data_IF_181137652986
#
_entry.id   IF_181137652986
#
_cell.length_a   1.000
_cell.length_b   1.000
_cell.length_c   1.000
_cell.angle_alpha   90.00
_cell.angle_beta   90.00
_cell.angle_gamma   90.00
#
_symmetry.space_group_name_H-M   'P 1'
#
loop_
_entity.id
_entity.type
_entity.pdbx_description
1 polymer ?
#
# COMPACT_ATOMS: atom_id res chain seq x y z
N UNK A 1 -33.65 39.46 -0.78
CA UNK A 1 -32.35 39.92 -1.31
C UNK A 1 -31.67 38.33 -0.86
N UNK A 2 -31.16 37.61 -1.91
CA UNK A 2 -30.49 36.10 -1.31
C UNK A 2 -29.02 36.59 -1.47
N UNK A 3 -28.42 35.55 -0.73
CA UNK A 3 -26.92 35.36 -1.19
C UNK A 3 -26.53 35.09 0.08
N UNK A 4 -26.77 33.85 0.94
CA UNK A 4 -25.78 33.26 1.72
C UNK A 4 -24.61 32.47 0.86
N UNK A 5 -23.33 33.52 1.13
CA UNK A 5 -22.24 33.39 0.83
C UNK A 5 -21.59 32.20 1.37
N UNK A 6 -21.33 30.73 1.23
CA UNK A 6 -20.77 29.76 1.52
C UNK A 6 -19.24 30.63 0.81
N UNK A 7 -18.39 30.34 1.93
CA UNK A 7 -17.03 30.85 2.11
C UNK A 7 -16.91 29.14 1.09
N UNK A 8 -15.58 29.58 0.35
CA UNK A 8 -15.37 28.50 -0.36
C UNK A 8 -14.61 27.80 1.15
N UNK A 9 -14.53 26.07 0.87
CA UNK A 9 -13.88 25.09 2.05
C UNK A 9 -12.45 25.99 1.58
N UNK A 10 -12.07 26.72 2.66
CA UNK A 10 -10.37 26.72 2.45
C UNK A 10 -9.60 25.23 2.54
N UNK A 11 -9.18 24.57 1.54
CA UNK A 11 -8.90 23.45 1.14
C UNK A 11 -7.39 23.23 1.87
N UNK A 12 -7.09 22.36 2.91
CA UNK A 12 -6.29 22.30 3.67
C UNK A 12 -4.93 21.82 3.13
N UNK A 13 -4.05 23.33 2.73
CA UNK A 13 -2.83 22.39 1.41
C UNK A 13 -1.79 21.25 2.11
N UNK A 14 -2.55 20.54 2.83
CA UNK A 14 -1.95 18.79 3.00
C UNK A 14 -2.70 18.44 3.82
N UNK A 15 -3.44 17.28 2.97
CA UNK A 15 -4.95 16.27 3.38
C UNK A 15 -3.84 14.81 3.29
N UNK A 16 -4.54 13.68 4.24
CA UNK A 16 -3.98 13.40 4.18
C UNK A 16 -5.20 11.85 4.60
N UNK A 17 -5.73 10.68 3.84
CA UNK A 17 -6.25 9.60 3.49
C UNK A 17 -5.83 8.92 4.02
N UNK A 18 -6.18 7.61 5.12
CA UNK A 18 -6.34 6.97 5.63
C UNK A 18 -6.63 5.50 5.03
N UNK A 19 -6.13 4.52 4.85
CA UNK A 19 -6.43 3.58 4.28
C UNK A 19 -7.31 2.56 5.00
N UNK A 20 -8.67 2.79 4.45
CA UNK A 20 -10.07 1.94 4.87
C UNK A 20 -9.78 0.27 5.42
N UNK A 21 -9.70 -0.35 6.32
CA UNK A 21 -9.29 -1.49 6.82
C UNK A 21 -10.72 -2.52 6.69
N UNK A 22 -11.08 -2.93 5.94
CA UNK A 22 -12.33 -3.64 5.86
C UNK A 22 -12.29 -4.84 6.92
N UNK A 23 -13.59 -5.17 7.55
CA UNK A 23 -13.64 -5.63 9.10
C UNK A 23 -13.85 -7.33 8.73
N UNK A 24 -13.66 -7.49 7.26
CA UNK A 24 -13.90 -8.79 6.36
C UNK A 24 -12.42 -9.29 6.53
N UNK A 25 -11.53 -8.56 6.79
CA UNK A 25 -10.20 -8.68 6.64
C UNK A 25 -9.31 -9.15 7.96
N UNK A 26 -10.49 -9.28 8.96
CA UNK A 26 -10.10 -9.48 10.49
C UNK A 26 -10.73 -11.44 10.69
N UNK A 27 -10.18 -11.94 10.53
CA UNK A 27 -10.67 -13.45 10.75
C UNK A 27 -10.25 -13.86 12.36
N UNK A 28 -11.56 -13.52 13.22
CA UNK A 28 -11.71 -13.84 14.62
C UNK A 28 -10.48 -14.54 15.54
N UNK A 29 -9.81 -13.46 16.05
CA UNK A 29 -9.16 -13.35 17.12
C UNK A 29 -6.96 -12.40 17.05
N UNK A 30 -7.77 -11.44 17.60
CA UNK A 30 -6.41 -11.06 18.37
C UNK A 30 -5.12 -11.01 18.06
N UNK A 31 -4.72 -11.41 16.73
CA UNK A 31 -3.52 -11.70 16.28
C UNK A 31 -3.70 -11.37 14.44
N UNK A 32 -2.95 -10.34 14.23
CA UNK A 32 -2.48 -9.33 13.41
C UNK A 32 -1.91 -10.31 12.15
N UNK A 33 -2.35 -11.41 11.37
CA UNK A 33 -2.34 -12.49 10.17
C UNK A 33 -1.73 -11.44 8.88
N UNK A 34 -0.17 -11.80 8.93
CA UNK A 34 -0.34 -10.65 7.62
C UNK A 34 -0.43 -11.48 6.44
N UNK A 35 -0.87 -10.43 5.77
CA UNK A 35 -1.39 -10.50 3.94
C UNK A 35 -0.67 -11.37 3.48
N UNK A 36 -1.05 -12.87 3.31
CA UNK A 36 -0.15 -14.07 1.90
C UNK A 36 -0.93 -13.65 0.45
N UNK A 37 -0.20 -13.03 0.64
CA UNK A 37 0.14 -12.93 -1.86
C UNK A 37 0.09 -14.20 -2.28
N UNK A 38 -0.97 -15.09 -3.22
CA UNK A 38 -0.42 -15.52 -3.70
C UNK A 38 1.16 -15.05 -4.76
N UNK A 39 1.95 -16.20 -5.16
CA UNK A 39 2.34 -16.17 -6.20
C UNK A 39 1.79 -16.09 -7.55
N UNK A 40 2.78 -14.93 -8.18
CA UNK A 40 2.33 -14.26 -9.51
C UNK A 40 1.17 -13.72 -9.52
N UNK A 41 -0.07 -13.26 -8.57
CA UNK A 41 -1.12 -12.78 -8.93
C UNK A 41 -1.31 -11.25 -8.43
N UNK A 42 -1.88 -10.22 -8.40
CA UNK A 42 -2.17 -9.33 -7.50
C UNK A 42 -3.04 -9.66 -6.61
N UNK A 43 -2.54 -8.60 -5.89
CA UNK A 43 -3.49 -9.32 -4.29
C UNK A 43 -5.20 -9.05 -4.38
N UNK A 44 -5.52 -8.16 -5.21
CA UNK A 44 -7.22 -8.70 -5.84
C UNK A 44 -7.62 -9.67 -6.09
N UNK A 45 -6.62 -10.43 -7.07
CA UNK A 45 -7.05 -11.64 -7.38
C UNK A 45 -6.85 -12.84 -6.71
N UNK A 46 -6.22 -12.54 -5.40
CA UNK A 46 -5.93 -13.79 -4.21
C UNK A 46 -6.95 -13.45 -3.36
N UNK A 47 -7.48 -12.59 -2.92
CA UNK A 47 -8.37 -11.67 -2.04
C UNK A 47 -9.02 -10.56 -2.45
N UNK A 48 -10.43 -10.46 -2.24
CA UNK A 48 -11.36 -9.34 -2.69
C UNK A 48 -11.12 -8.06 -1.86
N UNK A 49 -9.61 -7.70 -2.35
CA UNK A 49 -8.90 -6.75 -1.59
C UNK A 49 -8.57 -5.53 -2.27
N UNK A 50 -9.10 -4.23 -2.90
CA UNK A 50 -8.85 -3.10 -3.37
C UNK A 50 -8.66 -2.32 -2.09
N UNK A 51 -7.58 -1.67 -2.14
CA UNK A 51 -7.52 -0.36 -1.14
C UNK A 51 -7.86 0.84 -1.46
N UNK A 52 -8.96 0.79 -0.33
CA UNK A 52 -9.89 1.82 -0.41
C UNK A 52 -9.28 2.61 0.82
N UNK A 53 -9.61 4.05 0.70
CA UNK A 53 -9.44 4.69 1.43
C UNK A 53 -10.80 5.68 1.77
N UNK A 54 -10.41 5.76 3.25
CA UNK A 54 -11.88 6.12 4.31
C UNK A 54 -11.87 8.18 3.69
N UNK A 55 -12.71 8.72 3.35
CA UNK A 55 -13.24 10.22 3.08
C UNK A 55 -12.56 10.50 1.89
N UNK A 56 -11.54 10.03 0.97
CA UNK A 56 -11.07 10.05 -0.15
C UNK A 56 -11.75 9.57 -1.46
N UNK A 57 -13.33 9.64 -1.76
CA UNK A 57 -13.70 9.28 -2.91
C UNK A 57 -13.50 9.96 -4.17
N UNK A 58 -13.83 9.40 -5.04
CA UNK A 58 -13.49 9.75 -6.75
C UNK A 58 -13.53 11.00 -7.04
N UNK A 59 -14.44 11.48 -6.33
CA UNK A 59 -14.56 13.17 -6.57
C UNK A 59 -14.13 14.18 -5.31
N UNK A 60 -13.91 13.47 -4.43
CA UNK A 60 -12.97 14.58 -3.67
C UNK A 60 -11.54 14.08 -3.79
N UNK A 61 -11.03 12.83 -4.86
CA UNK A 61 -9.53 12.56 -5.04
C UNK A 61 -9.08 13.71 -6.08
N UNK A 62 -10.20 14.19 -6.90
CA UNK A 62 -10.20 14.58 -8.42
C UNK A 62 -10.05 16.49 -8.00
N UNK A 63 -10.73 17.24 -6.91
CA UNK A 63 -10.57 17.89 -6.46
C UNK A 63 -8.79 18.34 -5.94
N UNK A 64 -8.71 17.36 -4.90
CA UNK A 64 -7.12 17.49 -4.04
C UNK A 64 -6.34 17.42 -5.65
N UNK A 65 -6.07 16.81 -6.62
CA UNK A 65 -5.14 16.63 -7.71
C UNK A 65 -5.77 17.93 -8.35
N UNK A 66 -6.56 18.75 -8.43
CA UNK A 66 -6.36 20.04 -9.42
C UNK A 66 -5.75 21.20 -8.52
N UNK A 67 -6.35 20.90 -6.78
CA UNK A 67 -5.14 21.85 -6.20
C UNK A 67 -4.26 21.65 -5.31
N UNK A 68 -3.98 20.72 -5.54
CA UNK A 68 -2.57 20.06 -5.01
C UNK A 68 -1.14 19.93 -6.03
N UNK A 69 0.06 19.30 -5.81
CA UNK A 69 1.15 19.65 -6.83
C UNK A 69 2.00 18.74 -6.70
N UNK A 70 1.88 18.08 -4.85
CA UNK A 70 2.37 16.65 -4.98
C UNK A 70 1.74 15.69 -4.15
N UNK A 71 1.73 14.17 -4.71
CA UNK A 71 1.62 13.24 -3.91
C UNK A 71 2.25 12.29 -3.06
N UNK A 72 2.40 11.69 -1.83
CA UNK A 72 3.07 11.15 -1.24
C UNK A 72 2.35 9.82 -0.11
N UNK A 73 2.71 8.80 -0.22
CA UNK A 73 2.36 7.63 0.11
C UNK A 73 3.82 6.48 0.80
N UNK A 74 3.28 6.24 1.75
CA UNK A 74 4.11 5.07 2.16
C UNK A 74 3.73 3.39 2.13
N UNK A 75 4.75 2.59 1.60
CA UNK A 75 4.54 1.15 1.89
C UNK A 75 5.19 0.32 3.20
N UNK A 76 4.94 -0.08 4.23
CA UNK A 76 5.81 -1.14 4.73
C UNK A 76 5.76 -2.65 4.71
N UNK A 77 6.90 -3.26 3.97
CA UNK A 77 6.93 -4.49 4.39
C UNK A 77 7.51 -5.25 5.21
N UNK A 78 6.96 -6.35 5.82
CA UNK A 78 7.36 -7.44 6.88
C UNK A 78 7.40 -8.58 6.98
N UNK A 79 8.56 -8.75 7.06
CA UNK A 79 8.55 -10.73 6.78
C UNK A 79 9.74 -11.19 7.74
N UNK A 80 8.90 -12.73 8.33
CA UNK A 80 9.49 -13.64 8.87
C UNK A 80 10.43 -14.76 8.14
N UNK A 81 11.62 -15.12 8.78
CA UNK A 81 12.73 -16.59 8.11
C UNK A 81 11.95 -17.19 8.65
N UNK A 82 11.92 -18.27 7.99
CA UNK A 82 11.72 -19.82 8.28
C UNK A 82 12.90 -20.41 8.88
N UNK A 83 12.85 -20.65 10.15
CA UNK A 83 14.13 -21.30 10.93
C UNK A 83 14.64 -22.48 10.01
N UNK A 84 13.77 -23.02 9.05
CA UNK A 84 14.38 -24.08 8.00
C UNK A 84 14.90 -24.42 6.73
N UNK A 85 14.69 -23.22 6.28
CA UNK A 85 15.30 -22.94 5.28
C UNK A 85 16.65 -22.27 5.07
N UNK A 86 17.58 -21.64 6.18
CA UNK A 86 18.75 -21.96 6.08
C UNK A 86 19.84 -21.11 5.25
N UNK A 87 18.75 -20.67 4.10
CA UNK A 87 19.83 -20.48 2.72
C UNK A 87 19.17 -19.30 2.45
N UNK A 88 19.92 -17.92 1.52
CA UNK A 88 19.91 -16.67 1.64
C UNK A 88 18.70 -16.55 0.54
N UNK A 89 17.31 -16.01 0.93
CA UNK A 89 15.96 -16.02 -0.35
C UNK A 89 16.56 -14.70 -1.77
N UNK A 90 16.25 -15.53 -2.85
CA UNK A 90 16.53 -14.70 -4.02
C UNK A 90 15.59 -13.66 -3.71
N UNK A 91 16.12 -12.62 -4.68
CA UNK A 91 15.68 -11.23 -5.04
C UNK A 91 14.07 -11.53 -5.33
N UNK A 92 13.11 -10.78 -4.70
CA UNK A 92 11.50 -10.74 -5.60
C UNK A 92 11.02 -9.81 -6.44
N UNK A 93 10.67 -9.63 -7.63
CA UNK A 93 10.11 -8.29 -7.90
C UNK A 93 8.43 -8.30 -6.99
N UNK A 94 8.89 -7.09 -6.68
CA UNK A 94 6.97 -6.41 -6.23
C UNK A 94 6.34 -5.14 -7.02
N UNK A 95 5.34 -5.05 -7.35
CA UNK A 95 4.35 -4.35 -8.18
C UNK A 95 3.21 -3.36 -7.43
N UNK A 96 3.41 -2.05 -7.25
CA UNK A 96 2.45 -1.77 -6.77
C UNK A 96 1.21 -0.62 -8.29
N UNK A 97 0.08 -1.07 -8.23
CA UNK A 97 -0.99 -0.75 -9.06
C UNK A 97 -1.36 0.75 -8.30
N UNK A 98 -1.07 1.83 -9.23
CA UNK A 98 -1.36 3.16 -8.97
C UNK A 98 -2.65 3.37 -9.49
N UNK A 99 -3.43 4.35 -9.08
CA UNK A 99 -4.56 5.10 -8.95
C UNK A 99 -5.69 5.10 -10.93
N UNK A 100 -4.32 5.34 -11.54
CA UNK A 100 -4.84 5.38 -13.12
C UNK A 100 -5.08 3.90 -13.35
N UNK A 101 -4.70 2.62 -12.93
CA UNK A 101 -5.11 1.42 -13.32
C UNK A 101 -4.36 0.99 -14.15
N UNK A 102 -3.38 2.10 -15.10
CA UNK A 102 -3.02 1.58 -16.16
C UNK A 102 -1.50 1.70 -16.01
N UNK A 103 -1.01 2.54 -15.11
CA UNK A 103 0.37 2.12 -14.15
C UNK A 103 0.51 1.24 -13.35
N UNK A 104 1.98 1.23 -12.92
CA UNK A 104 2.16 0.53 -11.79
C UNK A 104 3.94 1.04 -11.64
N UNK A 105 4.35 0.93 -10.19
CA UNK A 105 5.49 1.17 -9.72
C UNK A 105 6.24 -0.59 -9.95
N UNK A 106 7.65 -0.49 -9.19
CA UNK A 106 7.67 -1.65 -9.53
C UNK A 106 9.29 -1.37 -8.89
N UNK A 107 9.54 -2.60 -7.73
CA UNK A 107 10.98 -2.55 -6.85
C UNK A 107 11.45 -3.95 -6.56
N UNK A 108 12.08 -3.72 -6.42
CA UNK A 108 12.96 -5.11 -5.74
C UNK A 108 12.60 -5.62 -4.17
N UNK A 109 12.23 -6.46 -3.82
CA UNK A 109 12.48 -6.92 -2.62
C UNK A 109 13.52 -7.87 -1.81
N UNK A 110 14.34 -7.62 -1.27
CA UNK A 110 15.36 -8.35 -1.04
C UNK A 110 14.66 -9.61 -0.29
N UNK A 111 15.51 -10.45 -0.20
CA UNK A 111 15.44 -11.78 0.64
C UNK A 111 15.10 -11.75 2.31
N UNK A 112 14.46 -12.14 2.78
CA UNK A 112 14.22 -11.51 4.20
C UNK A 112 15.40 -12.80 4.87
N UNK A 113 16.55 -11.91 5.55
CA UNK A 113 17.44 -13.04 6.63
C UNK A 113 17.17 -12.44 7.68
N UNK A 114 17.77 -13.79 8.47
CA UNK A 114 17.62 -14.49 9.66
C UNK A 114 18.96 -13.37 10.04
N UNK A 115 18.97 -11.83 10.83
CA UNK A 115 19.53 -11.02 11.63
C UNK A 115 19.46 -11.76 12.85
N UNK A 116 20.67 -11.75 13.81
CA UNK A 116 20.86 -12.94 15.03
C UNK A 116 20.00 -12.16 15.91
N UNK A 117 19.55 -10.89 15.70
CA UNK A 117 18.76 -9.87 17.16
C UNK A 117 17.10 -9.91 16.23
N UNK A 118 16.30 -10.51 16.42
CA UNK A 118 15.04 -10.36 16.22
C UNK A 118 14.44 -10.31 15.08
N UNK A 119 13.83 -11.35 14.56
CA UNK A 119 12.96 -11.95 14.39
C UNK A 119 11.95 -10.95 12.96
N UNK A 120 11.58 -9.86 12.40
CA UNK A 120 11.48 -9.10 11.76
C UNK A 120 12.29 -8.44 10.73
N UNK A 121 12.34 -8.28 9.07
CA UNK A 121 12.79 -7.42 8.48
C UNK A 121 11.63 -6.65 7.65
N UNK A 122 11.89 -5.08 8.22
CA UNK A 122 10.91 -4.12 7.75
C UNK A 122 11.62 -3.38 6.22
N UNK A 123 11.20 -3.55 5.29
CA UNK A 123 11.48 -2.53 4.17
C UNK A 123 10.28 -1.85 3.85
N UNK A 124 10.85 -0.24 3.83
CA UNK A 124 10.41 0.66 3.64
C UNK A 124 10.36 1.22 1.92
N UNK A 125 8.95 1.39 1.51
CA UNK A 125 8.68 2.01 0.10
C UNK A 125 8.22 3.49 -0.23
N UNK A 126 8.85 4.31 -0.06
CA UNK A 126 8.41 5.56 -0.04
C UNK A 126 7.96 5.80 -1.60
N UNK A 127 6.93 6.66 -1.89
CA UNK A 127 6.20 6.87 -3.15
C UNK A 127 6.19 8.35 -2.89
N UNK A 128 6.89 9.46 -4.04
CA UNK A 128 6.87 10.77 -3.48
C UNK A 128 6.29 11.23 -5.63
N UNK A 129 5.45 12.01 -6.13
CA UNK A 129 4.88 12.16 -7.33
C UNK A 129 4.36 13.76 -7.66
N UNK A 130 4.70 14.29 -8.64
CA UNK A 130 4.19 15.27 -9.17
C UNK A 130 2.74 15.19 -10.35
N UNK A 131 2.62 13.96 -10.46
CA UNK A 131 1.91 12.93 -11.09
C UNK A 131 1.36 12.60 -10.28
N UNK A 132 -0.20 13.32 -9.69
CA UNK A 132 -1.15 13.01 -9.10
C UNK A 132 -1.96 11.99 -9.01
N UNK A 133 -2.39 11.45 -10.67
CA UNK A 133 -3.03 10.14 -10.70
C UNK A 133 -2.39 8.97 -10.71
N UNK A 134 -0.90 9.00 -9.77
CA UNK A 134 -0.50 7.62 -9.62
C UNK A 134 -0.51 7.41 -8.30
N UNK A 135 -1.82 8.20 -6.88
CA UNK A 135 -1.96 8.19 -6.08
C UNK A 135 -2.93 8.47 -5.66
N UNK A 136 -4.05 7.22 -4.65
CA UNK A 136 -3.48 6.39 -4.03
C UNK A 136 -3.17 5.37 -4.89
N UNK A 137 -2.11 4.54 -3.92
CA UNK A 137 -2.23 3.37 -4.41
C UNK A 137 -3.48 2.37 -4.38
N UNK A 138 -3.11 1.36 -5.17
CA UNK A 138 -4.66 0.63 -5.44
C UNK A 138 -4.79 -0.87 -4.99
N UNK A 139 -3.44 -1.78 -5.51
CA UNK A 139 -3.37 -2.76 -5.49
C UNK A 139 -1.94 -3.41 -5.02
N UNK A 140 -1.03 -3.86 -4.68
CA UNK A 140 -0.33 -4.37 -4.42
C UNK A 140 0.31 -6.01 -5.15
N UNK A 141 1.03 -6.85 -5.65
CA UNK A 141 1.38 -8.38 -6.20
C UNK A 141 3.28 -8.12 -6.19
N UNK A 142 3.16 -9.63 -5.17
CA UNK A 142 4.61 -10.07 -5.37
C UNK A 142 4.66 -11.05 -6.00
N UNK A 143 5.49 -10.61 -6.71
CA UNK A 143 6.07 -12.23 -7.82
C UNK A 143 7.51 -13.15 -7.67
N UNK A 144 7.40 -14.52 -7.36
CA UNK A 144 8.31 -14.78 -6.77
C UNK A 144 8.69 -16.44 -7.37
N UNK A 145 9.18 -16.84 -7.93
CA UNK A 145 9.70 -17.95 -8.81
C UNK A 145 9.97 -19.33 -8.01
N UNK A 146 8.59 -19.13 -7.26
CA UNK A 146 8.45 -20.74 -6.72
C UNK A 146 8.54 -20.97 -4.88
N UNK A 147 9.32 -19.95 -4.42
CA UNK A 147 9.35 -20.01 -3.03
C UNK A 147 8.45 -19.96 -2.17
N UNK A 148 7.61 -20.51 -1.91
CA UNK A 148 6.47 -20.89 -1.47
C UNK A 148 6.37 -21.64 0.24
N UNK A 149 6.59 -20.65 1.45
CA UNK A 149 6.55 -20.97 2.58
C UNK A 149 6.83 -19.85 3.85
N UNK A 150 6.54 -18.74 3.36
CA UNK A 150 7.35 -17.58 4.49
C UNK A 150 6.05 -16.63 5.08
N UNK A 151 5.52 -16.64 5.99
CA UNK A 151 4.78 -15.43 6.62
C UNK A 151 5.57 -13.96 6.35
N UNK A 152 4.27 -13.30 5.71
CA UNK A 152 5.13 -12.06 5.53
C UNK A 152 3.86 -10.71 5.00
N UNK A 153 4.07 -9.72 5.58
CA UNK A 153 2.88 -8.95 5.60
C UNK A 153 3.29 -7.27 4.97
N UNK A 154 1.99 -6.51 4.73
CA UNK A 154 2.16 -5.29 4.32
C UNK A 154 1.78 -4.30 4.83
N UNK A 155 2.04 -3.19 5.42
CA UNK A 155 1.24 -1.96 5.95
C UNK A 155 0.94 -0.70 4.72
N UNK A 156 0.07 -0.20 4.35
CA UNK A 156 -0.09 0.60 3.61
C UNK A 156 -0.74 1.97 4.25
N UNK A 157 0.13 2.66 4.42
CA UNK A 157 0.16 3.96 5.23
C UNK A 157 -0.84 5.37 4.20
N UNK A 158 -0.85 6.34 4.26
CA UNK A 158 -1.90 7.33 4.00
C UNK A 158 -1.55 7.90 3.40
N UNK A 159 -1.86 8.16 2.14
CA UNK A 159 -2.41 8.80 0.90
C UNK A 159 -1.91 10.46 1.38
N UNK A 160 -1.07 11.07 0.79
CA UNK A 160 -1.28 12.95 1.10
C UNK A 160 -1.07 13.47 0.05
N UNK A 161 -2.13 14.77 -0.20
CA UNK A 161 -1.42 15.68 -1.29
C UNK A 161 -1.38 16.75 -0.92
N UNK A 162 -0.58 17.79 -1.06
CA UNK A 162 0.04 19.16 -0.98
C UNK A 162 0.09 19.68 -2.42
#
# INVERSE_FOLDING_TARGET
HGGTRHLPLQENPNQCFNRELNPAQFSTGGEHRPLQAAPTTWVSLSLPLQLEYAGASPVQLRFLRLHSHLATQKVSYSCRPAPEQGQPQPEKEIRFLADSREQSYAASLQGCVLDNESSITDTIFQFTTEELSLLPLRDLAVFHNGDASHQFGFTVGPVCFS
#
